data_IF_246874242528
#
_entry.id   IF_246874242528
#
_cell.length_a   1.000
_cell.length_b   1.000
_cell.length_c   1.000
_cell.angle_alpha   90.00
_cell.angle_beta   90.00
_cell.angle_gamma   90.00
#
_symmetry.space_group_name_H-M   'P 1'
#
loop_
_entity.id
_entity.type
_entity.pdbx_description
1 polymer ?
#
# COMPACT_ATOMS: atom_id res chain seq x y z
N UNK A 1 -5.95 18.79 -25.15
CA UNK A 1 -4.68 20.26 -24.83
C UNK A 1 -4.16 20.10 -23.33
N UNK A 2 -3.20 19.54 -22.91
CA UNK A 2 -2.32 19.74 -21.95
C UNK A 2 -2.04 21.41 -21.42
N UNK A 3 -2.70 21.30 -20.51
CA UNK A 3 -2.94 23.43 -20.36
C UNK A 3 -1.09 23.63 -19.03
N UNK A 4 -1.00 24.38 -19.76
CA UNK A 4 0.74 24.38 -18.79
C UNK A 4 0.54 24.23 -17.66
N UNK A 5 1.54 23.64 -17.01
CA UNK A 5 2.27 23.18 -15.99
C UNK A 5 3.50 23.87 -15.85
N UNK A 6 2.85 25.29 -15.51
CA UNK A 6 4.20 26.39 -14.92
C UNK A 6 4.48 26.32 -13.51
N UNK A 7 3.69 25.16 -12.94
CA UNK A 7 4.61 24.70 -11.76
C UNK A 7 5.08 23.19 -11.50
N UNK A 8 6.31 22.75 -11.17
CA UNK A 8 6.85 21.71 -11.50
C UNK A 8 6.24 20.61 -10.43
N UNK A 9 5.71 21.44 -9.61
CA UNK A 9 4.73 20.24 -8.32
C UNK A 9 3.52 20.24 -9.18
N UNK A 10 2.73 20.83 -10.23
CA UNK A 10 1.76 20.39 -10.19
C UNK A 10 0.51 21.51 -9.49
N UNK A 11 -0.52 21.22 -9.57
CA UNK A 11 -2.13 22.12 -8.88
C UNK A 11 -1.81 22.08 -7.29
N UNK A 12 -1.75 23.09 -6.00
CA UNK A 12 -1.87 23.15 -4.95
C UNK A 12 -3.07 22.36 -4.68
N UNK A 13 -3.10 21.75 -3.27
CA UNK A 13 -3.88 21.11 -2.84
C UNK A 13 -5.71 21.86 -2.91
N UNK A 14 -5.48 23.06 -2.85
CA UNK A 14 -6.55 23.83 -2.52
C UNK A 14 -7.43 24.27 -3.92
N UNK A 15 -6.77 24.14 -4.89
CA UNK A 15 -7.11 23.97 -6.44
C UNK A 15 -7.58 22.80 -7.22
N UNK A 16 -7.79 21.49 -6.37
CA UNK A 16 -7.65 20.57 -6.39
C UNK A 16 -9.84 20.32 -6.59
N UNK A 17 -10.38 20.12 -7.42
CA UNK A 17 -11.86 19.97 -7.28
C UNK A 17 -12.22 18.49 -6.06
N UNK A 18 -12.81 18.27 -5.57
CA UNK A 18 -12.85 17.32 -4.51
C UNK A 18 -12.63 15.95 -5.19
N UNK A 19 -13.17 15.79 -6.29
CA UNK A 19 -12.89 14.42 -6.78
C UNK A 19 -11.51 13.81 -7.12
N UNK A 20 -10.45 14.91 -7.69
CA UNK A 20 -9.35 15.19 -7.70
C UNK A 20 -8.68 14.79 -6.19
N UNK A 21 -8.83 15.68 -5.22
CA UNK A 21 -8.68 14.91 -3.76
C UNK A 21 -8.61 13.59 -3.43
N UNK A 22 -9.99 13.14 -3.63
CA UNK A 22 -9.98 11.61 -3.18
C UNK A 22 -9.14 10.55 -3.94
N UNK A 23 -9.10 11.18 -5.27
CA UNK A 23 -8.51 10.26 -5.98
C UNK A 23 -6.63 10.10 -5.78
N UNK A 24 -6.43 11.14 -5.05
CA UNK A 24 -4.54 11.21 -4.56
C UNK A 24 -4.56 11.00 -3.40
N UNK A 25 -5.96 10.82 -2.53
CA UNK A 25 -6.05 9.65 -1.37
C UNK A 25 -5.93 8.62 -1.80
N UNK A 26 -4.88 8.03 -1.62
CA UNK A 26 -4.43 6.64 -1.87
C UNK A 26 -5.03 5.91 -1.26
N UNK A 27 -6.22 5.20 -1.71
CA UNK A 27 -6.63 3.67 -1.47
C UNK A 27 -5.70 2.49 -0.62
N UNK A 28 -4.97 3.02 0.67
CA UNK A 28 -4.32 2.38 0.95
C UNK A 28 -4.78 0.95 1.26
N UNK A 29 -4.49 0.10 0.32
CA UNK A 29 -4.90 -1.55 0.79
C UNK A 29 -4.22 -2.19 1.18
N UNK A 30 -3.99 -1.76 2.64
CA UNK A 30 -3.25 -2.52 3.81
C UNK A 30 -4.23 -3.85 4.05
N UNK A 31 -4.25 -4.68 2.86
CA UNK A 31 -4.14 -6.15 2.68
C UNK A 31 -4.13 -7.13 4.11
N UNK A 32 -4.90 -7.16 5.14
CA UNK A 32 -5.18 -8.12 5.66
C UNK A 32 -5.30 -9.00 5.65
N UNK A 33 -5.08 -9.58 4.40
CA UNK A 33 -5.60 -10.97 3.83
C UNK A 33 -3.81 -11.49 3.63
N UNK A 34 -3.01 -10.87 3.35
CA UNK A 34 -1.32 -11.51 3.14
C UNK A 34 -0.91 -11.23 4.94
N UNK A 35 -0.85 -11.81 5.76
CA UNK A 35 -0.92 -11.77 7.33
C UNK A 35 -1.16 -12.98 7.53
N UNK A 36 -2.38 -13.38 7.23
CA UNK A 36 -2.60 -15.03 8.03
C UNK A 36 -1.34 -16.06 7.03
N UNK A 37 -1.40 -15.95 5.91
CA UNK A 37 -0.76 -16.86 5.34
C UNK A 37 1.03 -16.61 5.53
N UNK A 38 1.26 -15.91 5.44
CA UNK A 38 2.67 -15.33 5.72
C UNK A 38 2.83 -15.47 7.50
N UNK A 39 2.35 -15.60 8.68
CA UNK A 39 2.46 -15.52 10.14
C UNK A 39 1.93 -17.01 10.21
N UNK A 40 1.07 -17.79 9.26
CA UNK A 40 0.49 -19.49 9.49
C UNK A 40 1.88 -20.79 9.08
N UNK A 41 2.51 -19.81 7.93
CA UNK A 41 3.52 -20.75 6.91
C UNK A 41 4.87 -20.77 8.19
N UNK A 42 5.21 -19.28 8.27
CA UNK A 42 6.31 -19.08 9.00
C UNK A 42 6.36 -19.68 10.38
N UNK A 43 5.29 -19.60 11.23
CA UNK A 43 4.88 -20.33 12.68
C UNK A 43 5.15 -21.55 12.29
N UNK A 44 4.35 -22.40 11.53
CA UNK A 44 4.09 -23.59 11.27
C UNK A 44 5.00 -24.66 10.40
N UNK A 45 5.61 -24.22 9.09
CA UNK A 45 6.68 -24.59 8.99
C UNK A 45 8.39 -24.49 9.92
N UNK A 46 8.51 -23.52 10.48
CA UNK A 46 9.15 -22.93 11.56
C UNK A 46 9.50 -23.92 12.62
N UNK A 47 8.41 -24.27 13.26
CA UNK A 47 8.76 -25.14 14.41
C UNK A 47 8.90 -26.18 13.52
N UNK A 48 8.02 -26.97 12.97
CA UNK A 48 8.35 -28.09 12.69
C UNK A 48 10.03 -28.84 11.98
N UNK A 49 10.11 -27.36 11.31
CA UNK A 49 11.74 -27.78 11.12
C UNK A 49 12.87 -27.76 12.29
N UNK A 50 12.34 -26.87 13.59
CA UNK A 50 12.90 -27.01 14.48
C UNK A 50 12.69 -28.08 15.08
N UNK A 51 11.90 -28.53 15.67
CA UNK A 51 11.70 -29.79 16.19
C UNK A 51 12.63 -31.29 15.49
N UNK A 52 12.98 -31.04 13.88
CA UNK A 52 13.02 -32.39 13.43
C UNK A 52 14.82 -32.10 13.15
N UNK A 53 15.41 -31.11 13.80
CA UNK A 53 16.70 -30.38 13.28
C UNK A 53 17.20 -30.16 14.77
N UNK A 54 16.67 -30.19 16.23
CA UNK A 54 17.47 -30.16 16.97
C UNK A 54 16.95 -31.38 17.81
#
# INVERSE_FOLDING_TARGET
>A
MMKEMTNYAGPTFEELTGEEMQAIQGSGDVQAETTPVCFTVGLGIGSLVSASVC
#
